data_IF_097751243469
#
_entry.id   IF_097751243469
#
_cell.length_a   1.000
_cell.length_b   1.000
_cell.length_c   1.000
_cell.angle_alpha   90.00
_cell.angle_beta   90.00
_cell.angle_gamma   90.00
#
_symmetry.space_group_name_H-M   'P 1'
#
loop_
_entity.id
_entity.type
_entity.pdbx_description
1 polymer ?
#
# COMPACT_ATOMS: atom_id res chain seq x y z
N UNK A 1 -0.60 21.31 -3.37
CA UNK A 1 -1.98 21.14 -3.31
C UNK A 1 -2.74 19.71 -3.97
N UNK A 2 -2.80 19.72 -5.56
CA UNK A 2 -2.45 18.27 -6.05
C UNK A 2 -2.40 17.32 -5.98
N UNK A 3 -0.87 17.75 -6.10
CA UNK A 3 0.51 17.03 -5.67
C UNK A 3 0.63 15.99 -4.19
N UNK A 4 0.49 16.93 -3.65
CA UNK A 4 0.30 16.84 -1.78
C UNK A 4 -0.96 15.33 -1.64
N UNK A 5 -2.15 16.19 -2.26
CA UNK A 5 -4.01 15.01 -1.99
C UNK A 5 -3.04 13.12 -2.90
N UNK A 6 -2.49 13.74 -4.44
CA UNK A 6 -1.79 12.25 -4.84
C UNK A 6 -0.76 11.73 -3.44
N UNK A 7 0.06 12.45 -3.16
CA UNK A 7 0.75 11.61 -2.42
C UNK A 7 0.22 10.85 -1.15
N UNK A 8 -0.69 11.67 -0.44
CA UNK A 8 -1.51 10.94 0.66
C UNK A 8 -2.25 9.67 0.17
N UNK A 9 -2.87 9.77 -0.82
CA UNK A 9 -3.91 8.71 -1.42
C UNK A 9 -3.31 7.73 -1.63
N UNK A 10 -1.28 7.64 -2.25
CA UNK A 10 -1.17 6.68 -2.36
C UNK A 10 -0.21 5.71 -1.09
N UNK A 11 0.00 6.75 -0.17
CA UNK A 11 0.27 6.17 1.09
C UNK A 11 -0.71 5.12 1.67
N UNK A 12 -2.02 6.02 1.72
CA UNK A 12 -3.69 5.48 2.62
C UNK A 12 -3.12 4.36 1.59
N UNK A 13 -3.42 4.13 0.21
CA UNK A 13 -3.67 2.55 -0.37
C UNK A 13 -2.46 1.72 -0.02
N UNK A 14 -1.36 2.27 0.07
CA UNK A 14 -0.46 1.43 0.34
C UNK A 14 -0.42 0.59 2.01
N UNK A 15 -0.78 1.35 2.96
CA UNK A 15 -0.77 1.16 4.52
C UNK A 15 -2.63 0.27 4.27
N UNK A 16 -3.53 0.50 3.48
CA UNK A 16 -4.83 0.04 3.09
C UNK A 16 -4.39 -1.54 2.74
N UNK A 17 -3.52 -1.81 1.44
CA UNK A 17 -3.19 -2.85 0.96
C UNK A 17 -2.94 -4.42 2.03
N UNK A 18 -1.53 -3.55 3.26
CA UNK A 18 -0.58 -3.98 4.13
C UNK A 18 -1.85 -4.66 5.26
N UNK A 19 -2.59 -3.57 5.54
CA UNK A 19 -3.94 -4.15 6.32
C UNK A 19 -4.43 -5.02 6.20
N UNK A 20 -5.64 -5.29 4.70
CA UNK A 20 -5.65 -6.26 4.45
C UNK A 20 -5.08 -7.57 3.91
N UNK A 21 -3.47 -7.31 3.62
CA UNK A 21 -3.16 -8.75 3.35
C UNK A 21 -2.86 -9.13 5.00
N UNK A 22 -2.67 -8.54 5.92
CA UNK A 22 -2.60 -8.65 7.34
C UNK A 22 -3.94 -9.33 8.03
N UNK A 23 -5.27 -9.43 7.40
CA UNK A 23 -6.56 -9.91 7.93
C UNK A 23 -6.99 -8.90 8.99
N UNK A 24 -6.49 -7.84 8.86
CA UNK A 24 -6.50 -6.70 10.47
C UNK A 24 -7.66 -5.28 9.89
N UNK A 25 -8.71 -5.27 11.09
CA UNK A 25 -9.71 -4.30 10.51
C UNK A 25 -9.03 -2.83 11.05
N UNK A 26 -9.78 -1.67 10.25
CA UNK A 26 -9.14 -0.18 10.76
C UNK A 26 -8.91 0.06 12.35
N UNK A 27 -10.06 -0.28 13.15
CA UNK A 27 -9.93 -0.40 14.47
C UNK A 27 -8.67 -1.04 15.21
N UNK A 28 -8.25 -2.05 14.70
CA UNK A 28 -6.72 -3.19 15.16
C UNK A 28 -5.74 -2.34 14.95
N UNK A 29 -5.79 -1.66 13.80
CA UNK A 29 -4.41 -1.21 13.55
C UNK A 29 -4.64 0.13 14.31
N UNK A 30 -5.71 0.77 14.12
CA UNK A 30 -5.62 2.19 14.78
C UNK A 30 -5.45 1.49 16.56
N UNK A 31 -5.80 0.49 17.15
CA UNK A 31 -5.14 0.10 18.61
C UNK A 31 -3.54 0.08 18.41
N UNK A 32 -2.66 -1.13 17.91
CA UNK A 32 -1.76 -1.14 17.65
C UNK A 32 -0.75 0.00 17.40
N UNK A 33 -1.32 1.22 16.58
CA UNK A 33 -0.64 2.17 16.46
C UNK A 33 -0.78 3.25 17.04
N UNK A 34 -1.64 2.80 18.63
CA UNK A 34 -1.88 4.33 19.41
C UNK A 34 -2.80 5.35 19.10
N UNK A 35 -3.35 5.25 18.05
CA UNK A 35 -4.11 5.92 17.59
C UNK A 35 -6.08 6.05 17.65
N UNK A 36 -6.58 6.77 17.24
CA UNK A 36 -8.18 7.01 17.05
C UNK A 36 -8.54 5.83 15.75
N UNK A 37 -9.08 5.45 15.89
CA UNK A 37 -9.80 4.54 14.24
C UNK A 37 -10.26 5.82 13.45
N UNK A 38 -11.26 6.75 13.81
CA UNK A 38 -11.36 8.29 12.66
C UNK A 38 -10.37 8.36 11.88
N UNK A 39 -9.15 8.59 12.82
CA UNK A 39 -7.59 9.23 13.00
C UNK A 39 -7.21 7.86 11.43
N UNK A 40 -6.90 6.56 11.87
CA UNK A 40 -6.28 6.17 11.06
C UNK A 40 -7.08 6.13 9.56
N UNK A 41 -8.80 5.62 9.83
CA UNK A 41 -9.24 6.14 8.36
C UNK A 41 -9.53 7.16 7.72
N UNK A 42 -8.97 8.69 8.08
CA UNK A 42 -8.55 9.56 7.71
C UNK A 42 -7.22 9.50 6.89
N UNK A 43 -6.12 8.76 7.19
CA UNK A 43 -5.22 8.74 7.33
C UNK A 43 -5.23 7.61 5.91
N UNK A 44 -5.60 6.61 5.77
CA UNK A 44 -5.96 5.02 5.35
C UNK A 44 -6.56 6.10 4.23
N UNK A 45 -7.55 7.23 3.96
CA UNK A 45 -8.15 7.34 2.97
C UNK A 45 -7.34 8.74 2.24
N UNK A 46 -6.08 9.02 3.02
CA UNK A 46 -6.00 10.28 2.18
C UNK A 46 -6.46 11.51 2.57
N UNK A 47 -7.10 11.76 3.29
CA UNK A 47 -8.16 12.81 3.61
C UNK A 47 -7.32 14.21 4.95
N UNK A 48 -6.73 12.82 5.66
CA UNK A 48 -5.74 14.07 6.23
C UNK A 48 -4.40 13.84 6.38
N UNK A 49 -3.66 14.72 6.44
CA UNK A 49 -2.28 15.05 6.51
C UNK A 49 -2.01 14.16 8.24
N UNK A 50 -1.26 13.43 8.10
CA UNK A 50 -0.57 12.70 9.75
C UNK A 50 0.68 13.26 9.50
N UNK A 51 1.00 13.40 10.82
CA UNK A 51 2.90 13.66 11.29
C UNK A 51 3.50 12.52 11.02
N UNK A 52 4.54 12.61 10.79
CA UNK A 52 5.79 11.53 10.40
C UNK A 52 5.52 10.50 11.55
N UNK A 53 5.96 10.59 12.88
CA UNK A 53 5.65 9.90 13.60
C UNK A 53 4.27 8.69 13.44
N UNK A 54 3.04 9.11 13.65
CA UNK A 54 2.04 8.55 13.21
C UNK A 54 2.41 7.60 11.60
N UNK A 55 2.61 8.08 10.77
CA UNK A 55 2.52 7.33 9.66
C UNK A 55 3.92 6.14 10.30
N UNK A 56 4.83 6.39 11.04
CA UNK A 56 5.91 5.57 11.04
C UNK A 56 4.83 4.33 12.36
N UNK A 57 4.57 4.84 13.45
CA UNK A 57 3.42 3.90 14.08
C UNK A 57 2.42 2.90 13.49
N UNK A 58 1.92 3.63 12.30
CA UNK A 58 1.02 2.38 11.54
C UNK A 58 1.77 1.42 10.67
N UNK A 59 2.59 2.47 10.10
CA UNK A 59 3.92 1.08 9.25
C UNK A 59 4.13 0.21 10.10
N UNK A 60 5.05 0.55 11.44
CA UNK A 60 5.33 -0.62 12.76
C UNK A 60 3.83 -1.84 12.72
N UNK A 61 2.97 -0.85 13.04
CA UNK A 61 1.54 -1.99 13.71
C UNK A 61 1.35 -2.62 12.16
N UNK A 62 1.37 -2.51 11.12
CA UNK A 62 1.03 -3.15 9.54
C UNK A 62 2.48 -4.30 9.48
N UNK A 63 3.50 -4.41 9.98
CA UNK A 63 4.82 -4.83 9.77
C UNK A 63 5.36 -4.26 8.91
N UNK A 64 5.35 -3.10 8.56
CA UNK A 64 6.39 -2.42 7.74
C UNK A 64 7.27 -1.44 8.65
N UNK A 65 8.32 -1.08 7.99
CA UNK A 65 9.34 -0.57 8.08
C UNK A 65 9.22 0.86 6.97
N UNK A 66 9.00 2.54 7.57
CA UNK A 66 9.73 3.58 6.43
C UNK A 66 10.90 3.37 6.59
N UNK A 67 11.73 3.56 5.07
CA UNK A 67 13.16 3.76 4.83
C UNK A 67 13.39 5.23 4.38
N UNK A 68 13.96 5.92 4.61
CA UNK A 68 14.66 6.82 3.52
C UNK A 68 15.45 6.38 2.57
N UNK A 69 15.39 6.63 1.40
CA UNK A 69 16.76 5.80 0.29
C UNK A 69 16.84 7.02 -0.88
N UNK A 70 18.02 6.74 -1.20
CA UNK A 70 18.32 8.07 -2.16
C UNK A 70 17.32 8.05 -3.16
N UNK A 71 16.92 9.33 -3.78
CA UNK A 71 15.97 8.81 -5.47
C UNK A 71 16.72 8.29 -6.64
N UNK A 72 17.75 8.51 -6.59
CA UNK A 72 18.56 7.50 -7.64
C UNK A 72 18.39 6.49 -7.67
N UNK A 73 17.96 5.71 -6.40
CA UNK A 73 17.58 4.09 -6.64
C UNK A 73 16.46 3.74 -6.50
N UNK A 74 15.13 4.54 -6.45
CA UNK A 74 13.71 4.70 -6.36
C UNK A 74 13.60 3.14 -7.45
N UNK A 75 13.88 3.15 -8.67
CA UNK A 75 13.89 2.39 -9.79
C UNK A 75 14.02 1.05 -9.12
N UNK A 76 15.48 0.55 -8.91
CA UNK A 76 15.97 -0.35 -8.83
C UNK A 76 15.37 -1.29 -7.59
N UNK A 77 14.58 -0.27 -6.42
CA UNK A 77 14.14 -0.82 -5.53
C UNK A 77 12.32 -1.56 -5.85
N UNK A 78 12.21 -0.42 -6.40
CA UNK A 78 10.74 -0.78 -6.81
C UNK A 78 11.04 -2.00 -8.07
N UNK A 79 11.85 -2.46 -8.89
CA UNK A 79 12.01 -3.12 -9.89
C UNK A 79 12.44 -4.87 -9.10
N UNK A 80 12.95 -4.57 -7.82
CA UNK A 80 13.21 -5.53 -6.88
C UNK A 80 11.79 -6.05 -5.93
N UNK A 81 11.22 -4.65 -5.62
CA UNK A 81 9.76 -5.03 -4.60
C UNK A 81 8.71 -5.81 -5.95
N UNK A 82 8.98 -5.76 -6.73
CA UNK A 82 8.14 -6.78 -8.20
C UNK A 82 8.55 -7.68 -8.36
N UNK A 83 8.72 -8.95 -7.84
CA UNK A 83 8.93 -10.10 -8.27
C UNK A 83 8.09 -10.96 -8.66
N UNK A 84 7.79 -10.87 -9.89
CA UNK A 84 6.96 -11.93 -10.70
C UNK A 84 5.35 -11.02 -10.54
N UNK A 85 4.90 -10.77 -12.02
CA UNK A 85 5.09 -10.85 -13.35
C UNK A 85 3.59 -11.12 -14.35
N UNK A 86 3.63 -9.85 -15.00
CA UNK A 86 2.70 -10.43 -15.85
C UNK A 86 3.10 -11.25 -17.20
N UNK A 87 4.49 -11.54 -17.78
CA UNK A 87 5.08 -11.76 -18.83
C UNK A 87 5.41 -13.27 -18.45
N UNK A 88 5.03 -13.99 -17.55
CA UNK A 88 5.34 -14.99 -17.20
C UNK A 88 3.92 -16.19 -16.92
N UNK A 89 3.20 -15.93 -17.49
CA UNK A 89 1.77 -16.78 -18.34
C UNK A 89 2.80 -17.69 -19.39
N UNK A 90 2.74 -18.83 -19.07
CA UNK A 90 3.34 -19.63 -19.89
C UNK A 90 2.36 -19.36 -21.30
N UNK A 91 2.88 -19.22 -22.63
CA UNK A 91 2.28 -18.86 -23.86
C UNK A 91 1.67 -19.76 -24.22
N UNK A 92 1.55 -20.68 -23.69
CA UNK A 92 0.42 -21.96 -23.81
C UNK A 92 -0.56 -22.29 -22.29
N UNK A 93 -1.05 -20.89 -22.72
CA UNK A 93 -2.88 -21.04 -21.76
C UNK A 93 -3.88 -21.04 -22.94
N UNK A 94 -4.52 -22.24 -22.95
CA UNK A 94 -5.70 -22.38 -24.23
C UNK A 94 -6.46 -20.96 -23.85
N UNK A 95 -6.64 -20.47 -25.33
CA UNK A 95 -7.28 -19.27 -25.10
C UNK A 95 -8.66 -20.44 -25.51
N UNK A 96 -9.48 -20.19 -24.58
CA UNK A 96 -11.46 -20.87 -24.79
C UNK A 96 -11.76 -19.96 -25.88
N UNK A 97 -11.36 -20.49 -27.36
CA UNK A 97 -12.10 -20.10 -28.58
C UNK A 97 -13.45 -20.15 -28.19
N UNK A 98 -14.30 -18.35 -28.10
CA UNK A 98 -15.24 -18.48 -27.77
C UNK A 98 -16.12 -19.23 -29.45
N UNK A 99 -17.36 -20.31 -28.79
CA UNK A 99 -17.83 -20.99 -29.46
C UNK A 99 -18.59 -19.18 -30.32
N UNK A 100 -18.32 -19.69 -31.48
CA UNK A 100 -19.28 -18.53 -32.97
C UNK A 100 -20.99 -19.52 -32.90
N UNK A 101 -21.85 -18.41 -32.25
CA UNK A 101 -23.15 -18.58 -32.46
C UNK A 101 -23.92 -17.43 -32.57
#
# INVERSE_FOLDING_TARGET
MKAETEALDMIGDHFRRARLAAGLTQEQVADLAGISRPRYRDVETGAAAARATTLINIARALGLEMMLVPQAMVPAIQALLSPQGEDDRPAFSPQAEGDDE
#
